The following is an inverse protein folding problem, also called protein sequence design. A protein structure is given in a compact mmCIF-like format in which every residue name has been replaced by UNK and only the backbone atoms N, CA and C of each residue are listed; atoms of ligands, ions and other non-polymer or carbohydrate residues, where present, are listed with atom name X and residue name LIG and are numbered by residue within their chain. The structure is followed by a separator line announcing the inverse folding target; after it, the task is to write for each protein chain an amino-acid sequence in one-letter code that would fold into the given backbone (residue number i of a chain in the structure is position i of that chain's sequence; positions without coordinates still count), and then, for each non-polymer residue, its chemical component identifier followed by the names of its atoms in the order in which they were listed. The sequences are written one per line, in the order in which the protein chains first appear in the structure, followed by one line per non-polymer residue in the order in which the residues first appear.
data_IF_380376652500
#
_entry.id   IF_380376652500
#
_cell.length_a   1.000
_cell.length_b   1.000
_cell.length_c   1.000
_cell.angle_alpha   90.00
_cell.angle_beta   90.00
_cell.angle_gamma   90.00
#
_symmetry.space_group_name_H-M   'P 1'
#
loop_
_entity.id
_entity.type
_entity.pdbx_description
1 polymer ?
#
# COMPACT_ATOMS: atom_id res chain seq x y z
N UNK A 1 -37.73 -21.56 -44.60
CA UNK A 1 -36.66 -21.64 -43.55
C UNK A 1 -37.65 -21.17 -42.12
N UNK A 2 -37.99 -22.72 -41.07
CA UNK A 2 -38.39 -22.59 -40.10
C UNK A 2 -37.51 -22.45 -38.94
N UNK A 3 -37.72 -20.99 -38.68
CA UNK A 3 -36.54 -20.72 -37.32
C UNK A 3 -36.89 -21.62 -36.30
N UNK A 4 -36.58 -22.33 -35.46
CA UNK A 4 -37.11 -22.93 -34.10
C UNK A 4 -36.46 -22.76 -32.82
N UNK A 5 -37.28 -22.04 -32.01
CA UNK A 5 -36.62 -21.46 -31.09
C UNK A 5 -36.10 -22.06 -30.10
N UNK A 6 -35.15 -22.86 -29.66
CA UNK A 6 -34.89 -23.72 -28.69
C UNK A 6 -34.85 -23.10 -27.41
N UNK A 7 -35.89 -22.51 -26.38
CA UNK A 7 -35.80 -22.18 -25.05
C UNK A 7 -35.37 -23.25 -24.05
N UNK A 8 -34.28 -23.20 -23.62
CA UNK A 8 -33.32 -23.42 -22.57
C UNK A 8 -33.69 -22.95 -21.20
N UNK A 9 -34.66 -23.72 -20.16
CA UNK A 9 -34.62 -23.14 -18.88
C UNK A 9 -32.97 -23.59 -18.10
N UNK A 10 -32.14 -22.11 -17.46
CA UNK A 10 -30.97 -22.43 -17.17
C UNK A 10 -31.72 -22.78 -15.24
N UNK A 11 -30.78 -23.32 -14.61
CA UNK A 11 -31.52 -23.78 -13.30
C UNK A 11 -30.68 -22.48 -12.88
N UNK A 12 -31.37 -21.43 -12.12
CA UNK A 12 -31.13 -20.40 -11.22
C UNK A 12 -30.33 -21.12 -10.09
N UNK A 13 -29.19 -21.62 -9.62
CA UNK A 13 -28.59 -21.92 -9.10
C UNK A 13 -29.10 -21.33 -7.39
N UNK A 14 -29.86 -22.44 -6.70
CA UNK A 14 -30.02 -21.32 -5.53
C UNK A 14 -28.69 -20.88 -4.34
N UNK A 15 -28.79 -19.60 -4.29
CA UNK A 15 -27.49 -19.16 -3.41
C UNK A 15 -27.59 -20.35 -2.41
N UNK A 16 -26.24 -20.46 -2.02
CA UNK A 16 -26.43 -21.23 -1.17
C UNK A 16 -25.73 -20.52 -0.01
N UNK A 17 -26.09 -20.51 1.14
CA UNK A 17 -25.82 -19.41 2.06
C UNK A 17 -24.40 -19.42 2.42
N UNK A 18 -23.43 -18.55 1.68
CA UNK A 18 -22.38 -18.44 1.86
C UNK A 18 -21.54 -18.21 3.16
N UNK A 19 -21.17 -19.17 3.84
CA UNK A 19 -20.00 -19.40 4.69
C UNK A 19 -20.34 -17.61 5.52
N UNK A 20 -20.42 -17.26 6.58
CA UNK A 20 -20.16 -16.33 7.00
C UNK A 20 -18.52 -15.78 6.36
N UNK A 21 -18.89 -14.56 5.78
CA UNK A 21 -17.47 -13.65 5.57
C UNK A 21 -16.79 -13.24 6.77
N UNK A 22 -15.93 -14.13 6.99
CA UNK A 22 -14.73 -13.77 8.35
C UNK A 22 -14.02 -12.27 7.98
N UNK A 23 -15.40 -10.94 8.55
CA UNK A 23 -14.42 -9.70 8.35
C UNK A 23 -13.40 -9.63 9.01
N UNK A 24 -12.25 -9.04 8.57
CA UNK A 24 -11.32 -8.61 9.48
C UNK A 24 -11.20 -7.63 10.48
N UNK A 25 -11.48 -7.51 11.90
CA UNK A 25 -11.74 -5.95 12.82
C UNK A 25 -10.76 -5.35 13.13
N UNK A 26 -10.91 -3.87 13.54
CA UNK A 26 -9.55 -3.24 13.81
C UNK A 26 -8.33 -3.97 14.53
N UNK A 27 -9.03 -4.67 15.38
CA UNK A 27 -7.48 -5.52 16.08
C UNK A 27 -6.95 -6.72 15.26
N UNK A 28 -7.50 -7.15 14.43
CA UNK A 28 -6.76 -8.09 13.53
C UNK A 28 -5.78 -6.61 12.50
N UNK A 29 -6.23 -5.87 12.57
CA UNK A 29 -5.25 -5.00 11.37
C UNK A 29 -4.41 -3.98 12.07
N UNK A 30 -4.86 -3.69 13.69
CA UNK A 30 -3.81 -3.08 14.83
C UNK A 30 -2.36 -4.63 15.12
N UNK A 31 -3.01 -5.77 15.31
CA UNK A 31 -2.08 -6.70 15.84
C UNK A 31 -1.22 -7.37 14.47
N UNK A 32 -1.54 -6.78 13.10
CA UNK A 32 -0.43 -7.15 12.35
C UNK A 32 0.26 -5.69 12.13
N UNK A 33 -0.44 -4.57 12.21
CA UNK A 33 0.92 -3.64 12.27
C UNK A 33 1.74 -3.54 13.54
N UNK A 34 1.27 -4.35 14.50
CA UNK A 34 2.40 -4.04 15.96
C UNK A 34 3.09 -5.58 15.31
N UNK A 35 2.78 -6.47 14.93
CA UNK A 35 3.98 -7.55 14.39
C UNK A 35 4.80 -6.70 13.17
N UNK A 36 4.41 -6.09 12.03
CA UNK A 36 5.71 -5.48 11.61
C UNK A 36 6.36 -4.30 12.46
N UNK A 37 5.78 -3.22 12.88
CA UNK A 37 6.42 -2.80 14.06
C UNK A 37 7.54 -2.82 14.91
N UNK A 38 7.09 -4.57 15.36
CA UNK A 38 8.48 -5.10 15.74
C UNK A 38 9.67 -5.51 15.64
N UNK A 39 9.59 -6.11 13.87
CA UNK A 39 10.28 -5.89 13.20
C UNK A 39 11.30 -4.66 12.63
N UNK A 40 10.77 -3.66 12.91
CA UNK A 40 11.21 -2.20 12.14
C UNK A 40 11.72 -1.89 13.56
N UNK A 41 11.68 -1.94 14.91
CA UNK A 41 12.82 -2.06 15.96
C UNK A 41 13.88 -2.91 15.50
N UNK A 42 13.22 -3.75 15.42
CA UNK A 42 14.95 -4.84 15.13
C UNK A 42 15.31 -4.54 13.93
N UNK A 43 15.26 -3.84 12.78
CA UNK A 43 15.87 -3.47 12.02
C UNK A 43 16.24 -1.54 12.17
N UNK A 44 16.26 -1.22 13.33
CA UNK A 44 16.74 -0.33 13.39
C UNK A 44 15.77 1.05 12.45
N UNK A 45 14.29 0.67 11.64
CA UNK A 45 13.85 1.38 10.76
C UNK A 45 12.77 2.54 11.63
N UNK A 46 12.43 4.02 11.66
CA UNK A 46 12.01 4.74 11.50
C UNK A 46 10.48 4.99 11.25
N UNK A 47 10.62 4.36 10.13
CA UNK A 47 9.57 4.72 8.72
C UNK A 47 9.59 3.08 7.78
N UNK A 48 8.20 2.77 7.64
CA UNK A 48 8.01 2.15 6.62
C UNK A 48 6.84 2.77 5.39
N UNK A 49 7.70 2.68 4.01
CA UNK A 49 6.93 2.96 3.39
C UNK A 49 6.59 2.01 2.07
N UNK A 50 5.29 1.75 1.84
CA UNK A 50 4.58 0.77 1.01
C UNK A 50 3.85 1.79 -0.45
N UNK A 51 4.42 1.61 -1.35
CA UNK A 51 3.93 1.56 -2.58
C UNK A 51 2.62 0.56 -2.94
N UNK A 52 1.53 0.82 -3.64
CA UNK A 52 0.73 -0.02 -4.11
C UNK A 52 0.31 0.16 -5.50
N UNK A 53 0.00 -0.12 -6.34
CA UNK A 53 -1.13 0.09 -7.67
C UNK A 53 -2.25 -1.01 -7.21
N UNK A 54 -2.89 -0.95 -9.01
CA UNK A 54 -3.42 -2.14 -9.05
C UNK A 54 -3.45 -3.62 -8.77
N UNK A 55 -1.99 -3.51 -9.42
CA UNK A 55 -1.73 -5.10 -9.41
C UNK A 55 -0.73 -5.69 -7.80
N UNK A 56 -0.42 -4.44 -7.45
CA UNK A 56 1.08 -4.80 -5.87
C UNK A 56 0.03 -3.70 -5.12
N UNK A 57 -0.64 -4.13 -4.95
CA UNK A 57 -1.68 -3.74 -3.37
C UNK A 57 -1.60 -4.58 -2.42
N UNK A 58 -1.28 -5.63 -2.44
CA UNK A 58 -1.33 -6.74 -0.95
C UNK A 58 -0.57 -6.16 0.40
N UNK A 59 0.14 -5.63 -0.09
CA UNK A 59 1.14 -5.07 1.18
C UNK A 59 0.34 -4.08 2.14
N UNK A 60 -0.50 -3.14 0.98
CA UNK A 60 -1.21 -2.16 1.88
C UNK A 60 -2.78 -2.97 2.40
N UNK A 61 -3.27 -3.74 1.74
CA UNK A 61 -4.33 -4.69 2.05
C UNK A 61 -4.49 -5.02 3.27
N UNK A 62 -3.19 -6.02 3.30
CA UNK A 62 -3.03 -6.34 4.61
C UNK A 62 -2.66 -5.76 5.79
N UNK A 63 -1.92 -4.74 5.72
CA UNK A 63 -2.09 -3.31 6.82
C UNK A 63 -3.15 -2.36 7.21
N UNK A 64 -4.15 -2.47 6.09
CA UNK A 64 -5.52 -1.70 6.16
C UNK A 64 -6.61 -2.02 5.85
N UNK A 65 -6.76 -3.52 5.24
CA UNK A 65 -7.92 -3.55 4.05
C UNK A 65 -8.13 -2.72 3.53
N UNK A 66 -7.20 -1.93 2.80
CA UNK A 66 -7.22 -0.89 1.45
C UNK A 66 -6.50 -1.50 0.47
N UNK A 67 -7.65 -1.77 -0.78
CA UNK A 67 -7.34 -2.04 -2.07
C UNK A 67 -7.41 -1.00 -2.58
N UNK A 68 -6.38 -0.77 -3.62
CA UNK A 68 -6.29 0.88 -4.24
C UNK A 68 -6.93 0.84 -5.67
N UNK A 69 -7.26 -0.55 -6.00
CA UNK A 69 -8.32 -0.84 -7.20
C UNK A 69 -7.36 -0.16 -8.63
N UNK A 70 -7.98 0.95 -8.87
CA UNK A 70 -7.51 1.91 -10.62
C UNK A 70 -6.19 3.26 -10.64
N UNK A 71 -6.28 3.01 -8.93
CA UNK A 71 -5.35 4.27 -8.65
C UNK A 71 -3.68 3.71 -7.63
N UNK A 72 -2.64 4.56 -7.72
CA UNK A 72 -1.83 4.35 -6.67
C UNK A 72 -2.26 4.99 -5.58
N UNK A 73 -1.06 4.05 -4.54
CA UNK A 73 -1.32 4.64 -3.01
C UNK A 73 0.03 4.69 -2.49
N UNK A 74 0.26 4.87 -1.56
CA UNK A 74 1.28 5.20 -0.31
C UNK A 74 0.96 4.96 0.92
N UNK A 75 0.94 3.98 1.89
CA UNK A 75 0.64 4.13 2.85
C UNK A 75 2.54 3.80 3.87
N UNK A 76 1.94 4.62 4.38
CA UNK A 76 3.26 5.28 5.56
C UNK A 76 3.13 4.66 7.09
N UNK A 77 3.95 3.73 7.50
CA UNK A 77 3.88 3.54 9.31
C UNK A 77 5.26 3.96 9.93
N UNK A 78 5.31 4.61 10.70
CA UNK A 78 5.84 5.07 11.59
C UNK A 78 6.05 3.86 12.68
N UNK A 79 7.12 3.64 13.29
CA UNK A 79 7.20 2.57 14.24
C UNK A 79 6.57 2.93 15.34
N UNK A 80 6.23 4.34 15.31
CA UNK A 80 5.46 5.00 16.65
C UNK A 80 4.52 5.79 16.30
N UNK A 81 2.85 5.85 17.32
CA UNK A 81 2.35 6.51 16.36
C UNK A 81 1.67 6.03 15.22
N UNK A 82 0.51 7.52 14.24
CA UNK A 82 -0.59 7.37 13.54
C UNK A 82 -0.23 6.53 12.25
N UNK A 83 -0.47 5.53 11.56
CA UNK A 83 -0.16 5.51 10.31
C UNK A 83 -1.08 6.42 9.13
N UNK A 84 -0.03 6.59 8.37
CA UNK A 84 -1.15 7.39 7.20
C UNK A 84 -1.18 6.52 5.62
N UNK A 85 -1.96 7.37 4.95
CA UNK A 85 -2.20 6.68 4.31
C UNK A 85 -2.45 7.36 2.92
N UNK A 86 -1.64 7.84 1.68
CA UNK A 86 -1.63 9.04 -0.02
C UNK A 86 -2.28 8.14 -0.55
N UNK A 87 -3.73 8.61 -1.21
CA UNK A 87 -4.31 8.46 -1.98
C UNK A 87 -5.26 9.42 -3.07
N UNK A 88 -5.30 8.77 -4.22
CA UNK A 88 -5.70 9.65 -5.49
C UNK A 88 -7.44 10.20 -4.97
N UNK A 89 -8.10 9.99 -6.51
CA UNK A 89 -9.32 11.02 -6.65
C UNK A 89 -10.16 10.00 -6.09
N UNK A 90 -10.02 8.69 -6.44
CA UNK A 90 -11.10 7.43 -6.08
C UNK A 90 -11.34 6.83 -4.93
N UNK A 91 -9.68 7.06 -4.80
CA UNK A 91 -9.37 6.17 -3.50
C UNK A 91 -10.31 6.61 -1.87
N UNK A 92 -10.51 7.83 -1.69
CA UNK A 92 -11.23 8.57 -0.83
C UNK A 92 -12.43 8.19 -0.38
N UNK A 93 -13.38 7.14 -0.83
CA UNK A 93 -13.95 6.93 -0.91
C UNK A 93 -14.23 4.94 -0.13
N UNK A 94 -13.20 4.60 -0.47
CA UNK A 94 -12.67 3.06 0.01
C UNK A 94 -11.88 3.43 1.47
N UNK A 95 -10.97 4.03 1.22
CA UNK A 95 -10.48 4.73 2.61
C UNK A 95 -11.30 5.39 3.70
N UNK A 96 -12.37 4.98 3.61
CA UNK A 96 -13.33 5.48 4.80
C UNK A 96 -13.68 4.20 5.34
N UNK A 97 -13.50 3.08 4.96
CA UNK A 97 -13.60 1.66 5.52
C UNK A 97 -12.55 1.14 5.98
N UNK A 98 -11.34 1.62 6.22
CA UNK A 98 -10.40 1.54 7.23
C UNK A 98 -10.84 1.31 8.33
N UNK A 99 -10.49 0.29 9.53
CA UNK A 99 -11.51 0.18 10.27
C UNK A 99 -10.66 0.48 12.00
N UNK A 100 -9.81 1.26 11.66
CA UNK A 100 -8.76 1.48 12.80
C UNK A 100 -8.57 3.06 12.17
N UNK A 101 -7.74 4.18 13.45
CA UNK A 101 -7.57 5.56 12.74
C UNK A 101 -6.11 5.22 11.74
N UNK A 102 -6.56 6.20 11.10
CA UNK A 102 -5.47 6.70 9.91
C UNK A 102 -5.17 7.63 9.74
N UNK A 103 -4.43 8.40 9.34
CA UNK A 103 -4.57 9.61 8.77
C UNK A 103 -4.51 10.01 7.25
N UNK A 104 -5.60 10.10 6.76
CA UNK A 104 -5.80 10.20 5.11
C UNK A 104 -5.69 11.45 4.58
N UNK A 105 -4.96 11.23 3.41
CA UNK A 105 -4.02 11.95 2.77
C UNK A 105 -4.39 12.17 1.24
N UNK A 106 -4.68 13.54 0.79
CA UNK A 106 -5.28 13.62 -0.44
C UNK A 106 -4.28 13.80 -1.48
N UNK A 107 -3.38 12.96 -2.18
CA UNK A 107 -2.20 13.45 -3.11
C UNK A 107 -3.03 13.38 -4.07
N UNK A 108 -3.41 14.71 -5.15
CA UNK A 108 -4.11 13.86 -6.29
C UNK A 108 -3.30 13.48 -7.86
N UNK A 109 -2.16 13.51 -7.38
CA UNK A 109 -0.95 12.86 -8.52
C UNK A 109 -0.61 11.76 -8.46
N UNK A 110 -1.39 10.70 -7.90
CA UNK A 110 -1.64 9.24 -7.72
C UNK A 110 -3.01 9.11 -8.38
N UNK A 111 -3.26 10.05 -8.49
CA UNK A 111 -4.75 9.43 -9.18
C UNK A 111 -4.37 8.98 -10.79
N UNK A 112 -5.58 8.65 -11.30
CA UNK A 112 -5.80 7.96 -12.86
C UNK A 112 -5.49 9.57 -13.82
N UNK A 113 -4.80 9.16 -15.12
CA UNK A 113 -4.94 9.91 -16.30
C UNK A 113 -6.01 10.60 -16.41
N UNK A 114 -5.63 12.26 -16.43
CA UNK A 114 -6.94 12.67 -17.04
C UNK A 114 -8.24 13.25 -15.78
N UNK A 115 -7.46 12.79 -14.67
CA UNK A 115 -8.21 13.09 -13.15
C UNK A 115 -7.55 14.96 -12.67
N UNK A 116 -8.53 15.88 -12.13
CA UNK A 116 -7.86 16.85 -11.46
C UNK A 116 -6.56 16.57 -10.43
N UNK A 117 -5.44 17.18 -10.73
CA UNK A 117 -4.19 17.65 -10.43
C UNK A 117 -4.17 18.55 -10.15
N UNK A 118 -3.16 19.34 -8.99
CA UNK A 118 -2.89 20.26 -8.51
C UNK A 118 -1.24 20.59 -8.85
N UNK A 119 -0.65 21.43 -9.03
CA UNK A 119 1.17 21.38 -9.46
C UNK A 119 1.47 21.77 -7.96
N UNK A 120 0.50 22.60 -7.05
CA UNK A 120 1.13 22.74 -5.46
C UNK A 120 1.32 21.77 -4.43
N UNK A 121 0.82 20.21 -4.70
CA UNK A 121 0.96 19.23 -4.31
C UNK A 121 2.21 18.65 -4.52
N UNK A 122 3.05 18.76 -3.41
CA UNK A 122 4.57 18.30 -3.23
C UNK A 122 4.70 17.03 -2.58
N UNK A 123 4.84 16.16 -2.62
CA UNK A 123 5.29 14.74 -2.22
C UNK A 123 6.32 14.41 -0.85
N UNK A 124 7.37 15.42 -1.84
CA UNK A 124 8.42 15.36 -0.05
C UNK A 124 7.72 16.29 0.63
N UNK A 125 7.10 17.59 0.59
CA UNK A 125 6.65 18.47 1.64
C UNK A 125 5.57 17.08 2.74
N UNK A 126 5.10 16.15 2.10
CA UNK A 126 4.10 15.77 2.71
C UNK A 126 4.84 14.67 3.91
N UNK A 127 6.07 13.95 2.72
CA UNK A 127 6.76 12.99 3.66
C UNK A 127 7.56 14.00 4.90
N UNK A 128 8.01 14.85 5.01
CA UNK A 128 8.70 15.73 6.05
C UNK A 128 7.42 15.99 6.95
N UNK A 129 5.56 16.40 6.38
CA UNK A 129 4.75 16.73 7.51
C UNK A 129 4.69 15.35 8.10
N UNK A 130 4.72 14.53 7.30
CA UNK A 130 4.73 13.07 8.28
C UNK A 130 5.80 12.60 9.17
N UNK A 131 6.65 14.11 8.85
CA UNK A 131 8.22 13.24 10.06
C UNK A 131 9.54 12.56 9.27
N UNK A 132 9.22 12.53 8.24
CA UNK A 132 10.21 11.67 7.50
C UNK A 132 11.53 12.54 7.03
N UNK A 133 12.56 12.98 7.75
CA UNK A 133 13.68 13.63 8.12
C UNK A 133 15.04 13.17 7.21
N UNK A 134 16.07 13.93 7.65
CA UNK A 134 17.70 14.33 7.27
C UNK A 134 17.86 13.04 7.61
N UNK A 135 17.02 12.84 8.90
CA UNK A 135 17.77 11.58 9.93
C UNK A 135 16.74 10.33 10.33
N UNK A 136 16.07 10.44 9.44
CA UNK A 136 14.85 9.23 9.49
C UNK A 136 16.06 8.21 8.88
N UNK A 137 15.26 7.13 9.16
CA UNK A 137 15.75 5.62 8.56
C UNK A 137 14.65 5.07 7.99
N UNK A 138 14.65 5.03 6.80
CA UNK A 138 13.37 4.70 5.95
C UNK A 138 13.58 3.00 5.23
N UNK A 139 12.59 2.33 5.66
CA UNK A 139 12.78 1.53 4.48
C UNK A 139 11.15 1.44 3.45
N UNK A 140 11.51 0.90 2.29
CA UNK A 140 10.99 0.91 1.06
C UNK A 140 10.70 -0.16 0.80
N UNK A 141 8.89 -0.53 0.71
CA UNK A 141 8.37 -1.83 0.43
C UNK A 141 7.73 -1.79 -1.05
N UNK A 142 8.32 -2.63 -1.90
CA UNK A 142 7.48 -2.84 -3.12
C UNK A 142 6.51 -4.39 -3.07
N UNK A 143 6.84 -4.87 -4.34
CA UNK A 143 6.24 -6.26 -3.87
C UNK A 143 7.62 -7.50 -4.33
N UNK A 144 8.43 -7.16 -4.37
CA UNK A 144 9.68 -8.37 -4.98
C UNK A 144 10.24 -8.02 -3.82
N UNK A 145 10.53 -9.48 -3.74
CA UNK A 145 11.88 -9.88 -2.57
C UNK A 145 13.24 -10.27 -3.77
N UNK A 146 14.02 -9.52 -3.62
CA UNK A 146 15.13 -9.53 -4.29
C UNK A 146 16.07 -9.92 -3.56
N UNK A 147 16.90 -11.28 -3.73
CA UNK A 147 17.94 -12.43 -3.62
C UNK A 147 19.14 -12.35 -4.26
N UNK A 148 20.40 -11.89 -3.19
CA UNK A 148 21.47 -11.34 -3.34
C UNK A 148 21.94 -12.48 -4.27
N UNK A 149 21.48 -13.90 -4.81
CA UNK A 149 21.94 -14.67 -5.78
C UNK A 149 21.49 -14.42 -7.12
N UNK A 150 20.39 -13.52 -6.92
CA UNK A 150 19.89 -13.07 -8.61
C UNK A 150 19.51 -11.90 -9.12
N UNK A 151 20.64 -10.63 -7.96
CA UNK A 151 20.33 -9.26 -8.24
C UNK A 151 21.71 -8.80 -8.93
N UNK A 152 21.70 -7.88 -9.50
CA UNK A 152 22.85 -7.55 -10.43
C UNK A 152 23.92 -6.43 -9.74
N UNK A 153 22.84 -6.13 -8.76
CA UNK A 153 23.28 -4.75 -7.49
C UNK A 153 22.81 -5.26 -6.26
N UNK A 154 23.38 -4.45 -5.15
CA UNK A 154 23.18 -4.97 -3.89
C UNK A 154 21.52 -4.75 -3.38
N UNK A 155 20.78 -5.78 -3.51
CA UNK A 155 19.70 -5.85 -2.68
C UNK A 155 18.35 -4.94 -2.08
N UNK A 156 19.55 -4.65 -0.65
CA UNK A 156 19.16 -3.85 0.08
C UNK A 156 19.04 -2.04 -0.57
N UNK A 157 19.98 -2.31 -2.01
CA UNK A 157 19.34 -0.90 -3.07
C UNK A 157 19.02 -0.53 -3.48
N UNK A 158 18.38 -2.07 -4.02
CA UNK A 158 17.28 -2.14 -5.38
C UNK A 158 15.29 -2.15 -5.25
N UNK A 159 14.76 -1.61 -6.18
CA UNK A 159 13.39 -1.05 -5.99
C UNK A 159 13.08 -1.63 -7.23
N UNK A 160 11.89 -1.89 -6.89
CA UNK A 160 10.34 -2.02 -7.65
C UNK A 160 9.81 -1.20 -7.53
N UNK A 161 9.75 0.24 -7.12
CA UNK A 161 8.74 1.07 -6.91
C UNK A 161 9.34 2.45 -7.84
N UNK A 162 8.41 2.76 -8.51
CA UNK A 162 8.45 3.86 -9.13
C UNK A 162 9.17 4.76 -8.79
N UNK A 163 10.80 5.37 -9.53
CA UNK A 163 11.66 6.07 -9.19
C UNK A 163 11.71 7.65 -8.60
N UNK A 164 10.13 7.84 -9.21
CA UNK A 164 10.45 9.44 -9.15
C UNK A 164 10.23 9.03 -7.16
N UNK A 165 9.42 8.56 -6.51
CA UNK A 165 9.39 8.09 -5.60
C UNK A 165 10.38 7.77 -4.57
N UNK A 166 11.30 6.64 -5.25
CA UNK A 166 12.84 6.78 -4.52
C UNK A 166 13.67 7.93 -4.95
N UNK A 167 13.93 8.56 -5.53
CA UNK A 167 14.61 9.83 -5.94
C UNK A 167 14.13 11.32 -4.71
N UNK A 168 12.70 10.89 -4.77
CA UNK A 168 12.12 12.29 -3.42
C UNK A 168 12.30 11.09 -2.28
N UNK A 169 12.03 9.83 -1.75
CA UNK A 169 12.89 9.58 -0.60
C UNK A 169 14.21 10.06 -0.14
N UNK A 170 15.32 9.49 -1.09
CA UNK A 170 16.66 9.37 -0.97
C UNK A 170 16.99 11.14 -0.87
N UNK A 171 15.90 12.02 -1.18
CA UNK A 171 16.39 13.55 -1.18
C UNK A 171 16.31 14.04 -0.11
N UNK A 172 15.01 13.44 0.92
CA UNK A 172 14.38 14.04 2.16
C UNK A 172 14.82 12.94 3.53
N UNK A 173 15.01 11.68 3.25
CA UNK A 173 15.60 10.95 4.77
C UNK A 173 17.10 10.70 4.43
N UNK A 174 17.30 10.33 5.76
CA UNK A 174 18.76 10.32 6.10
C UNK A 174 19.31 8.80 5.29
N UNK A 175 18.60 7.70 5.28
CA UNK A 175 19.07 6.52 4.87
C UNK A 175 17.77 5.68 4.08
N UNK A 176 17.97 4.86 2.74
CA UNK A 176 16.82 4.11 2.56
C UNK A 176 17.26 2.86 2.03
N UNK A 177 16.63 2.25 2.36
CA UNK A 177 16.72 0.52 1.91
C UNK A 177 15.56 -0.09 2.06
N UNK A 178 15.49 -0.90 0.52
CA UNK A 178 14.50 -2.02 0.56
C UNK A 178 14.45 -2.60 1.51
N UNK A 179 13.30 -2.87 2.64
CA UNK A 179 12.26 -3.83 2.92
C UNK A 179 11.18 -4.16 2.68
N UNK A 180 10.85 -4.79 1.57
CA UNK A 180 10.05 -5.87 1.51
C UNK A 180 10.04 -7.24 2.30
N UNK A 181 11.12 -7.65 2.23
CA UNK A 181 11.33 -8.75 2.58
C UNK A 181 10.88 -8.67 4.30
N UNK A 182 10.96 -7.29 5.13
CA UNK A 182 9.98 -7.39 6.30
C UNK A 182 8.67 -8.32 6.03
N UNK A 183 8.18 -8.19 5.03
CA UNK A 183 6.68 -8.51 4.84
C UNK A 183 6.60 -10.46 4.78
N UNK A 184 7.53 -10.82 4.00
CA UNK A 184 7.53 -12.01 3.65
C UNK A 184 7.43 -13.39 4.86
N UNK A 185 8.19 -12.85 6.08
CA UNK A 185 7.70 -13.71 7.73
C UNK A 185 6.60 -13.17 8.50
N UNK A 186 5.58 -13.33 7.62
CA UNK A 186 3.97 -12.88 8.35
C UNK A 186 3.65 -14.01 9.47
#
# INVERSE_FOLDING_TARGET
MKHSTLTAAIPLFSRQETAAQIALDADDYLNRIALVRDKMKQTHLDFLVFYGDREHFANIEYLSGYDCRFEESIYILPVSGEPALLIGNEGMSYAKAIPYEIRLLYYRNLSLQGQPRRADEHLDWIFQSLGIGSQSSVGLCGYKYFEAAYCETDPIHTFDVPAYIVDLLKKVCGSLVNSTAIMASR
#
